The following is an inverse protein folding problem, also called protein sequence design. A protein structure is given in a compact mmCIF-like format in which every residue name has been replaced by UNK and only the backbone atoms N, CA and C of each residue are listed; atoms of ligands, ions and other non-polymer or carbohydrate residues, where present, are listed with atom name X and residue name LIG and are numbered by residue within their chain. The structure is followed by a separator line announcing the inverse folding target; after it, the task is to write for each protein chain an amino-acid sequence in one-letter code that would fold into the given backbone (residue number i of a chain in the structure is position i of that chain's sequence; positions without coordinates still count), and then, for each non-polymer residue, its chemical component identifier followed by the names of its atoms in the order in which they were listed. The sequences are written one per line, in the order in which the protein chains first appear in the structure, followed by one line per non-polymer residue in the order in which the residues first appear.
data_IF_591880245781
#
_entry.id   IF_591880245781
#
_cell.length_a   1.000
_cell.length_b   1.000
_cell.length_c   1.000
_cell.angle_alpha   90.00
_cell.angle_beta   90.00
_cell.angle_gamma   90.00
#
_symmetry.space_group_name_H-M   'P 1'
#
loop_
_entity.id
_entity.type
_entity.pdbx_description
1 polymer ?
#
# COMPACT_ATOMS: atom_id res chain seq x y z
N UNK A 1 15.50 0.54 4.79
CA UNK A 1 15.09 1.86 4.46
C UNK A 1 15.83 2.81 5.85
N UNK A 2 16.39 4.02 5.30
CA UNK A 2 16.34 4.49 6.94
C UNK A 2 15.92 6.09 6.17
N UNK A 3 15.58 6.39 7.47
CA UNK A 3 14.92 8.14 7.16
C UNK A 3 16.81 8.96 6.87
N UNK A 4 16.46 9.62 5.80
CA UNK A 4 17.60 11.07 5.50
C UNK A 4 17.68 11.98 5.94
N UNK A 5 18.51 12.41 6.76
CA UNK A 5 18.20 13.77 6.73
C UNK A 5 18.83 14.63 5.96
N UNK A 6 18.84 15.54 4.86
CA UNK A 6 18.97 16.71 4.20
C UNK A 6 19.32 17.63 5.01
N UNK A 7 20.27 17.91 4.73
CA UNK A 7 21.22 19.46 5.02
C UNK A 7 20.34 20.72 3.94
N UNK A 8 19.80 21.59 5.04
CA UNK A 8 18.85 22.74 4.18
C UNK A 8 18.48 23.79 5.03
N UNK A 9 18.45 24.75 4.42
CA UNK A 9 18.07 26.43 5.17
C UNK A 9 16.39 25.84 5.12
N UNK A 10 16.05 26.50 6.53
CA UNK A 10 14.02 26.69 6.37
C UNK A 10 13.65 27.23 5.78
N UNK A 11 14.14 28.19 5.16
CA UNK A 11 13.35 28.97 3.89
C UNK A 11 13.27 27.66 2.61
N UNK A 12 14.91 27.13 2.32
CA UNK A 12 14.50 26.29 1.72
C UNK A 12 13.43 24.50 1.54
N UNK A 13 13.30 24.23 3.02
CA UNK A 13 13.08 23.56 3.82
C UNK A 13 11.20 23.77 3.71
N UNK A 14 11.25 25.16 3.89
CA UNK A 14 9.58 25.64 3.52
C UNK A 14 9.16 25.29 2.33
N UNK A 15 9.90 25.88 0.89
CA UNK A 15 9.62 25.56 -0.12
C UNK A 15 9.98 23.96 -0.87
N UNK A 16 10.46 22.93 -0.06
CA UNK A 16 10.68 21.74 -0.55
C UNK A 16 9.16 21.26 -0.90
N UNK A 17 9.31 20.11 -2.00
CA UNK A 17 7.70 19.69 -2.17
C UNK A 17 7.74 18.40 -1.36
N UNK A 18 6.55 18.74 -0.41
CA UNK A 18 6.08 17.03 0.16
C UNK A 18 6.53 15.86 -0.49
N UNK A 19 6.37 14.93 0.39
CA UNK A 19 6.28 13.75 -0.31
C UNK A 19 4.95 13.06 0.28
N UNK A 20 3.62 12.65 -0.34
CA UNK A 20 3.06 12.24 0.24
C UNK A 20 2.78 10.76 0.95
N UNK A 21 2.63 10.93 2.19
CA UNK A 21 2.52 9.62 3.55
C UNK A 21 3.81 9.93 3.96
N UNK A 22 4.31 10.77 3.85
CA UNK A 22 5.83 11.09 4.86
C UNK A 22 5.83 12.28 5.39
N UNK A 23 6.03 12.09 6.76
CA UNK A 23 6.18 13.19 7.91
C UNK A 23 7.74 13.62 7.09
N UNK A 24 7.56 15.30 7.50
CA UNK A 24 8.27 15.77 7.19
C UNK A 24 9.09 17.03 8.03
N UNK A 25 9.96 16.99 9.18
CA UNK A 25 10.14 17.57 10.42
C UNK A 25 11.69 18.30 10.33
N UNK A 26 12.06 19.61 10.58
CA UNK A 26 13.11 20.78 10.26
C UNK A 26 13.39 20.66 12.36
N UNK A 27 14.47 20.24 12.29
CA UNK A 27 15.66 21.16 13.02
C UNK A 27 16.74 20.99 12.95
N UNK A 28 17.48 22.13 14.03
CA UNK A 28 19.29 22.25 13.43
C UNK A 28 19.59 22.07 12.46
N UNK A 29 18.99 22.61 11.20
CA UNK A 29 19.28 23.22 9.61
C UNK A 29 19.37 21.83 8.83
N UNK A 30 18.55 21.16 9.50
CA UNK A 30 18.10 19.30 8.56
C UNK A 30 16.96 19.22 8.55
N UNK A 31 16.54 18.99 7.63
CA UNK A 31 14.79 18.09 7.11
C UNK A 31 15.35 16.73 7.22
N UNK A 32 14.01 16.04 8.03
CA UNK A 32 13.65 14.94 8.25
C UNK A 32 12.34 14.20 7.52
N UNK A 33 13.03 13.20 6.73
CA UNK A 33 11.80 12.37 5.88
C UNK A 33 11.56 11.44 6.87
N UNK A 34 10.54 10.97 7.02
CA UNK A 34 10.25 9.22 7.97
C UNK A 34 8.85 8.86 7.08
N UNK A 35 8.63 8.15 6.69
CA UNK A 35 7.41 7.53 6.09
C UNK A 35 6.07 7.21 7.12
N UNK A 36 5.28 7.57 7.17
CA UNK A 36 4.03 7.25 8.48
C UNK A 36 3.25 5.92 8.01
N UNK A 37 3.22 5.43 8.65
CA UNK A 37 2.56 3.96 9.09
C UNK A 37 1.08 4.41 8.72
N UNK A 38 0.72 5.03 7.91
CA UNK A 38 -0.70 5.22 7.24
C UNK A 38 -0.86 4.31 5.89
N UNK A 39 -2.07 3.42 6.20
CA UNK A 39 -2.47 2.42 5.46
C UNK A 39 -3.88 3.21 4.69
N UNK A 40 -3.96 2.87 3.16
CA UNK A 40 -5.25 3.43 2.45
C UNK A 40 -5.96 2.01 2.26
N UNK A 41 -7.01 1.68 2.64
CA UNK A 41 -7.82 0.38 2.27
C UNK A 41 -8.26 0.33 0.97
N UNK A 42 -7.47 -0.33 0.08
CA UNK A 42 -8.31 -0.46 -1.07
C UNK A 42 -9.13 -1.79 -2.05
N UNK A 43 -10.00 -1.43 -2.61
CA UNK A 43 -10.85 -2.35 -2.79
C UNK A 43 -10.74 -3.25 -4.85
N UNK A 44 -10.97 -4.27 -5.15
CA UNK A 44 -11.22 -4.68 -6.49
C UNK A 44 -12.34 -5.75 -6.13
N UNK A 45 -13.11 -5.28 -7.57
CA UNK A 45 -14.14 -6.33 -8.33
C UNK A 45 -13.58 -7.77 -8.55
N UNK A 46 -14.32 -8.51 -8.09
CA UNK A 46 -13.88 -10.01 -8.62
C UNK A 46 -14.70 -10.46 -9.65
N UNK A 47 -13.89 -9.86 -11.40
CA UNK A 47 -13.84 -10.64 -12.09
C UNK A 47 -12.88 -11.37 -12.63
N UNK A 48 -13.45 -11.85 -13.71
CA UNK A 48 -12.43 -13.05 -14.52
C UNK A 48 -11.32 -12.31 -15.51
N UNK A 49 -10.34 -12.05 -15.06
CA UNK A 49 -8.73 -11.60 -15.61
C UNK A 49 -7.77 -12.79 -17.07
N UNK A 50 -7.40 -12.10 -18.14
CA UNK A 50 -7.07 -12.76 -18.88
C UNK A 50 -5.66 -12.05 -18.95
N UNK A 51 -5.43 -12.80 -18.00
CA UNK A 51 -3.38 -13.15 -17.81
C UNK A 51 -2.53 -14.61 -17.92
N UNK A 52 -1.60 -14.78 -18.51
CA UNK A 52 -0.92 -15.65 -18.85
C UNK A 52 0.22 -15.80 -19.07
N UNK A 53 1.54 -15.72 -18.20
CA UNK A 53 2.80 -15.35 -18.21
C UNK A 53 2.68 -17.07 -18.45
N UNK A 54 3.21 -17.40 -19.33
CA UNK A 54 3.52 -18.39 -19.51
C UNK A 54 5.15 -19.43 -18.90
N UNK A 55 5.88 -18.57 -18.48
CA UNK A 55 7.21 -19.08 -18.09
C UNK A 55 7.63 -19.17 -16.44
N UNK A 56 6.06 -18.75 -15.33
CA UNK A 56 6.25 -18.88 -14.23
C UNK A 56 5.03 -20.03 -13.70
N UNK A 57 5.32 -20.86 -12.59
CA UNK A 57 4.79 -21.91 -12.14
C UNK A 57 3.98 -21.11 -11.18
N UNK A 58 2.96 -20.78 -11.21
CA UNK A 58 1.77 -20.26 -9.82
C UNK A 58 0.86 -21.74 -9.57
N UNK A 59 1.20 -21.97 -8.01
CA UNK A 59 0.44 -23.16 -7.59
C UNK A 59 -0.05 -22.53 -6.07
N UNK A 60 -1.08 -23.47 -5.78
CA UNK A 60 -1.73 -23.34 -4.06
C UNK A 60 -0.45 -22.96 -3.14
N UNK A 61 -0.53 -22.21 -1.90
CA UNK A 61 0.24 -21.97 -0.89
C UNK A 61 0.55 -23.50 -0.08
N UNK A 62 1.20 -23.92 0.67
CA UNK A 62 1.11 -24.92 1.36
C UNK A 62 1.80 -24.33 2.86
N UNK A 63 1.59 -25.44 3.99
CA UNK A 63 2.38 -25.22 4.99
C UNK A 63 3.79 -25.30 4.81
N UNK A 64 4.08 -26.15 4.24
CA UNK A 64 5.38 -26.56 4.12
C UNK A 64 6.59 -25.25 3.43
N UNK A 65 5.80 -24.31 2.75
CA UNK A 65 6.09 -23.20 2.00
C UNK A 65 6.51 -22.04 3.13
N UNK A 66 6.68 -22.13 4.55
CA UNK A 66 6.84 -21.45 5.62
C UNK A 66 7.76 -21.25 5.86
N UNK A 67 8.48 -21.76 5.51
CA UNK A 67 10.72 -21.12 5.80
C UNK A 67 10.77 -20.54 4.31
N UNK A 68 10.62 -20.59 3.19
CA UNK A 68 10.54 -19.74 2.13
C UNK A 68 9.83 -18.44 1.96
N UNK A 69 8.81 -18.81 2.67
CA UNK A 69 7.79 -17.41 2.44
C UNK A 69 8.62 -16.21 3.59
N UNK A 70 9.03 -16.45 4.46
CA UNK A 70 9.79 -15.86 5.79
C UNK A 70 10.74 -15.62 4.96
N UNK A 71 11.90 -16.39 4.66
CA UNK A 71 12.73 -15.46 3.44
C UNK A 71 12.33 -14.57 2.35
N UNK A 72 11.27 -14.97 1.61
CA UNK A 72 11.15 -14.13 0.82
C UNK A 72 10.64 -12.56 1.25
N UNK A 73 9.73 -12.67 1.98
CA UNK A 73 9.36 -11.68 2.79
C UNK A 73 10.11 -10.77 3.24
N UNK A 74 11.29 -11.14 4.12
CA UNK A 74 12.60 -10.48 4.29
C UNK A 74 12.98 -9.64 2.70
N UNK A 75 13.60 -10.72 2.39
CA UNK A 75 13.50 -9.71 0.87
C UNK A 75 13.23 -9.37 0.07
N UNK A 76 11.93 -9.03 0.17
CA UNK A 76 10.86 -8.13 -0.23
C UNK A 76 10.93 -6.88 0.25
N UNK A 77 11.00 -6.94 1.52
CA UNK A 77 10.26 -5.72 2.39
C UNK A 77 11.61 -5.48 3.98
N UNK A 78 12.71 -5.89 3.45
CA UNK A 78 14.06 -5.25 4.37
C UNK A 78 13.93 -3.90 4.04
N UNK A 79 14.13 -3.92 2.72
CA UNK A 79 14.65 -2.21 2.66
C UNK A 79 13.19 -1.47 1.82
N UNK A 80 11.84 -1.50 2.43
CA UNK A 80 10.45 -0.93 2.13
C UNK A 80 10.33 0.77 3.48
N UNK A 81 9.56 0.63 3.24
CA UNK A 81 8.89 2.07 3.60
C UNK A 81 8.33 1.85 5.38
N UNK A 82 7.89 0.57 4.95
CA UNK A 82 7.01 -0.38 6.23
C UNK A 82 8.28 -0.19 7.19
N UNK A 83 9.13 -0.48 6.66
CA UNK A 83 10.27 -1.30 7.81
C UNK A 83 11.29 0.11 7.95
N UNK A 84 11.18 1.41 7.65
CA UNK A 84 12.36 2.47 7.50
C UNK A 84 12.36 1.92 9.05
N UNK A 85 13.80 2.48 9.11
CA UNK A 85 14.50 2.97 10.58
C UNK A 85 14.39 1.58 11.36
N UNK A 86 14.06 0.08 10.67
CA UNK A 86 14.07 -0.67 12.21
C UNK A 86 15.31 -1.54 11.43
N UNK A 87 15.82 -2.62 12.40
CA UNK A 87 17.00 -3.31 12.44
C UNK A 87 16.32 -4.24 11.76
N UNK A 88 17.61 -5.37 11.12
CA UNK A 88 17.23 -6.65 10.37
C UNK A 88 16.40 -7.51 11.03
N UNK A 89 17.16 -7.89 12.65
CA UNK A 89 16.09 -8.72 13.09
C UNK A 89 14.94 -8.18 13.41
N UNK A 90 14.20 -7.09 13.60
CA UNK A 90 12.80 -6.66 14.08
C UNK A 90 12.21 -7.04 12.58
N UNK A 91 12.89 -6.92 11.42
CA UNK A 91 12.23 -7.24 9.94
C UNK A 91 12.28 -8.89 10.03
N UNK A 92 13.10 -9.65 10.13
CA UNK A 92 12.97 -11.49 10.71
C UNK A 92 12.09 -11.44 11.52
N UNK A 93 11.97 -11.16 12.90
CA UNK A 93 10.78 -10.87 13.61
C UNK A 93 9.74 -10.76 12.92
N UNK A 94 9.50 -9.77 12.42
CA UNK A 94 8.06 -9.84 11.65
C UNK A 94 7.57 -10.33 10.33
N UNK A 95 8.54 -10.91 9.48
CA UNK A 95 8.46 -11.97 8.75
C UNK A 95 8.18 -13.43 9.34
N UNK A 96 8.95 -14.23 10.48
CA UNK A 96 8.25 -15.31 11.06
C UNK A 96 7.04 -14.91 11.55
N UNK A 97 6.63 -13.88 12.43
CA UNK A 97 4.94 -13.29 12.91
C UNK A 97 4.06 -13.04 11.66
N UNK A 98 4.33 -12.71 10.49
CA UNK A 98 3.57 -12.17 9.53
C UNK A 98 3.11 -14.00 9.09
N UNK A 99 3.89 -15.12 9.27
CA UNK A 99 3.92 -16.35 7.93
C UNK A 99 2.98 -17.40 9.16
N UNK A 100 3.83 -16.82 10.32
CA UNK A 100 3.47 -17.75 11.32
C UNK A 100 1.71 -17.74 11.72
N UNK A 101 1.19 -16.07 11.31
CA UNK A 101 0.06 -16.05 12.00
C UNK A 101 -1.02 -15.99 10.93
N UNK A 102 -0.38 -16.19 10.02
CA UNK A 102 -1.20 -16.47 8.78
C UNK A 102 -1.57 -17.77 8.69
N UNK A 103 -0.68 -18.99 8.79
CA UNK A 103 -0.61 -20.12 8.72
C UNK A 103 -1.75 -20.91 9.87
N UNK A 104 -1.30 -19.98 11.33
CA UNK A 104 -2.35 -20.11 12.25
C UNK A 104 -3.70 -19.08 12.48
N UNK A 105 -3.79 -18.97 11.20
CA UNK A 105 -5.57 -18.50 11.53
C UNK A 105 -5.27 -17.07 12.09
N UNK A 106 -4.28 -16.52 13.06
CA UNK A 106 -4.29 -15.10 13.70
C UNK A 106 -5.28 -14.35 13.50
N UNK A 107 -5.16 -13.89 12.67
CA UNK A 107 -6.27 -12.66 11.95
C UNK A 107 -7.09 -12.74 11.30
N UNK A 108 -7.83 -14.47 10.29
CA UNK A 108 -8.35 -14.73 9.70
C UNK A 108 -7.50 -16.14 9.14
N UNK A 109 -8.69 -16.95 8.74
CA UNK A 109 -8.56 -18.17 7.94
C UNK A 109 -7.99 -18.08 6.64
N UNK A 110 -6.81 -18.73 6.27
CA UNK A 110 -6.15 -18.88 5.09
C UNK A 110 -6.65 -19.10 4.06
N UNK A 111 -7.13 -18.50 2.92
CA UNK A 111 -7.87 -18.91 1.76
C UNK A 111 -7.66 -20.08 0.90
N UNK A 112 -8.16 -20.63 0.10
CA UNK A 112 -7.80 -21.49 -0.93
C UNK A 112 -7.52 -21.08 -1.82
N UNK A 113 -7.59 -19.69 -2.09
CA UNK A 113 -6.91 -18.96 -3.40
C UNK A 113 -5.61 -18.16 -3.23
N UNK A 114 -5.27 -18.29 -1.98
CA UNK A 114 -3.43 -18.11 -2.26
C UNK A 114 -2.89 -18.80 -2.40
N UNK A 115 -1.61 -17.89 -3.04
CA UNK A 115 -0.67 -18.49 -4.28
C UNK A 115 0.54 -18.04 -4.08
N UNK A 116 1.43 -19.62 -4.62
CA UNK A 116 2.70 -18.41 -4.63
C UNK A 116 3.19 -19.11 -6.46
N UNK A 117 4.06 -17.96 -6.63
CA UNK A 117 4.96 -18.18 -7.72
C UNK A 117 6.22 -18.96 -7.54
N UNK A 118 6.40 -19.73 -8.83
CA UNK A 118 7.86 -20.36 -8.35
C UNK A 118 8.79 -20.13 -10.07
N UNK A 119 9.60 -20.10 -9.71
CA UNK A 119 10.64 -20.49 -10.71
C UNK A 119 10.99 -21.64 -11.58
N UNK A 120 11.46 -21.62 -13.07
CA UNK A 120 11.39 -23.56 -12.97
C UNK A 120 12.58 -23.97 -12.40
N UNK A 121 13.23 -23.37 -11.71
CA UNK A 121 14.32 -24.38 -11.26
C UNK A 121 13.69 -24.75 -9.94
N UNK A 122 12.73 -24.12 -9.63
CA UNK A 122 11.54 -24.35 -8.31
C UNK A 122 11.90 -23.44 -6.82
N UNK A 123 12.47 -22.48 -7.21
CA UNK A 123 12.42 -21.24 -6.19
C UNK A 123 11.26 -20.45 -6.31
N UNK A 124 10.46 -20.30 -4.77
CA UNK A 124 9.87 -19.20 -4.54
C UNK A 124 10.03 -17.57 -4.73
N UNK A 125 9.66 -17.24 -5.95
CA UNK A 125 10.05 -15.69 -6.54
C UNK A 125 8.75 -14.49 -5.90
N UNK A 126 7.31 -15.13 -5.53
CA UNK A 126 6.12 -14.69 -5.14
C UNK A 126 5.57 -15.38 -4.85
N UNK A 127 4.67 -14.27 -3.93
CA UNK A 127 4.16 -14.51 -2.88
C UNK A 127 2.35 -13.71 -3.09
N UNK A 128 0.97 -14.27 -2.78
CA UNK A 128 -0.22 -13.67 -2.69
C UNK A 128 -0.82 -14.65 -1.68
N UNK A 129 -0.91 -14.22 -0.35
CA UNK A 129 -1.89 -14.60 0.47
C UNK A 129 -3.21 -13.75 0.86
N UNK A 130 -4.38 -14.36 0.71
CA UNK A 130 -5.31 -14.24 1.09
C UNK A 130 -5.83 -14.77 2.56
N UNK A 131 -6.80 -13.74 3.36
CA UNK A 131 -7.31 -14.46 4.19
C UNK A 131 -8.83 -14.38 4.08
N UNK A 132 -9.97 -15.44 5.25
CA UNK A 132 -11.24 -15.15 5.40
C UNK A 132 -11.73 -14.60 6.66
N UNK A 133 -12.37 -13.44 6.68
CA UNK A 133 -13.02 -13.77 8.01
C UNK A 133 -14.33 -13.01 7.95
N UNK A 134 -15.47 -13.77 8.46
CA UNK A 134 -16.59 -13.79 8.79
C UNK A 134 -17.11 -12.39 8.60
N UNK A 135 -18.14 -11.91 7.89
CA UNK A 135 -18.49 -10.78 7.32
C UNK A 135 -17.77 -9.69 6.30
N UNK A 136 -16.74 -9.91 6.10
CA UNK A 136 -15.79 -9.18 5.56
C UNK A 136 -15.22 -10.00 4.23
N UNK A 137 -15.11 -9.11 2.96
CA UNK A 137 -14.49 -9.72 1.73
C UNK A 137 -12.89 -9.91 2.20
N UNK A 138 -12.68 -11.34 1.26
CA UNK A 138 -11.32 -11.57 1.18
C UNK A 138 -10.40 -10.18 1.20
N UNK A 139 -9.24 -10.46 2.17
CA UNK A 139 -8.09 -9.68 2.01
C UNK A 139 -7.16 -10.21 1.79
N UNK A 140 -6.43 -9.55 0.98
CA UNK A 140 -5.01 -9.59 0.13
C UNK A 140 -4.18 -9.08 1.01
N UNK A 141 -3.31 -10.39 2.14
CA UNK A 141 -3.14 -9.80 3.10
C UNK A 141 -1.20 -9.37 3.04
N UNK A 142 -0.93 -10.45 2.29
CA UNK A 142 0.81 -10.16 1.87
C UNK A 142 0.73 -10.28 0.14
N UNK A 143 1.17 -9.37 -0.56
CA UNK A 143 1.61 -9.78 -1.79
C UNK A 143 3.07 -8.88 -2.10
N UNK A 144 3.70 -10.24 -2.11
CA UNK A 144 5.40 -9.88 -2.06
C UNK A 144 6.28 -10.38 -3.35
N UNK A 145 6.91 -9.85 -4.41
CA UNK A 145 8.02 -10.54 -5.59
C UNK A 145 8.94 -10.34 -5.56
N UNK A 146 10.20 -11.16 -5.33
CA UNK A 146 11.53 -10.83 -4.92
C UNK A 146 12.31 -9.94 -6.12
N UNK A 147 12.66 -8.67 -5.91
CA UNK A 147 13.50 -7.98 -6.53
C UNK A 147 13.99 -8.21 -7.98
N UNK A 148 14.53 -9.61 -7.74
CA UNK A 148 15.41 -10.00 -9.60
C UNK A 148 13.80 -10.76 -10.31
N UNK A 149 12.75 -10.37 -10.08
CA UNK A 149 11.69 -11.27 -10.40
C UNK A 149 10.35 -9.97 -10.55
N UNK A 150 11.12 -8.57 -10.38
CA UNK A 150 10.16 -7.35 -10.06
C UNK A 150 9.79 -6.73 -11.92
N UNK A 151 8.81 -5.76 -11.96
CA UNK A 151 8.25 -5.50 -13.26
C UNK A 151 8.37 -6.44 -14.74
N UNK A 152 8.23 -8.13 -14.18
CA UNK A 152 8.14 -8.89 -14.93
C UNK A 152 6.58 -9.28 -15.21
N UNK A 153 5.72 -8.73 -14.35
CA UNK A 153 4.00 -9.03 -14.54
C UNK A 153 3.59 -10.54 -13.23
N UNK A 154 4.48 -10.75 -12.85
CA UNK A 154 4.80 -11.68 -11.54
C UNK A 154 3.55 -11.27 -10.95
N UNK A 155 3.18 -10.54 -10.00
CA UNK A 155 1.98 -9.77 -9.21
C UNK A 155 0.99 -10.00 -10.19
N UNK A 156 0.67 -9.35 -10.84
CA UNK A 156 -0.61 -9.42 -12.27
C UNK A 156 -1.14 -11.06 -12.40
N UNK A 157 0.06 -11.86 -12.52
CA UNK A 157 -0.38 -12.98 -12.31
C UNK A 157 -1.27 -14.00 -11.57
N UNK A 158 -0.02 -14.08 -10.42
CA UNK A 158 -0.58 -13.80 -9.13
C UNK A 158 -2.23 -13.51 -8.95
N UNK A 159 -1.97 -12.36 -8.80
CA UNK A 159 -3.53 -11.59 -8.62
C UNK A 159 -4.65 -11.92 -9.59
N UNK A 160 -4.45 -11.87 -11.04
CA UNK A 160 -5.11 -12.76 -11.63
C UNK A 160 -5.79 -14.50 -11.63
N UNK A 161 -5.01 -14.94 -11.00
CA UNK A 161 -5.42 -16.27 -10.39
C UNK A 161 -6.19 -16.58 -9.33
N UNK A 162 -5.75 -15.38 -8.57
CA UNK A 162 -6.62 -15.19 -7.12
C UNK A 162 -8.18 -14.81 -7.57
N UNK A 163 -8.20 -13.85 -8.89
CA UNK A 163 -9.37 -12.92 -8.75
C UNK A 163 -10.48 -14.00 -9.52
N UNK A 164 -9.88 -14.84 -10.58
CA UNK A 164 -10.00 -16.16 -11.12
C UNK A 164 -10.56 -17.49 -10.43
N UNK A 165 -10.35 -17.47 -9.20
CA UNK A 165 -10.27 -18.47 -8.51
C UNK A 165 -11.75 -17.91 -7.60
N UNK A 166 -11.55 -16.80 -6.76
CA UNK A 166 -12.78 -16.18 -6.66
C UNK A 166 -14.25 -15.89 -7.16
N UNK A 167 -13.93 -15.94 -8.70
CA UNK A 167 -15.28 -15.42 -9.61
C UNK A 167 -16.14 -17.02 -9.43
N UNK A 168 -15.45 -18.18 -8.84
CA UNK A 168 -16.30 -19.55 -8.64
C UNK A 168 -16.88 -19.22 -7.04
N UNK A 169 -16.87 -18.33 -6.48
CA UNK A 169 -17.56 -17.97 -4.63
C UNK A 169 -18.68 -17.21 -4.87
N UNK A 170 -19.22 -16.93 -3.32
CA UNK A 170 -19.91 -15.96 -2.95
C UNK A 170 -19.44 -14.46 -3.24
N UNK A 171 -18.23 -14.15 -2.83
CA UNK A 171 -17.36 -13.20 -2.69
C UNK A 171 -17.31 -12.07 -4.43
N UNK A 172 -17.76 -10.65 -4.08
CA UNK A 172 -17.93 -10.04 -5.32
C UNK A 172 -16.99 -9.14 -5.41
N UNK A 173 -16.13 -8.85 -3.79
CA UNK A 173 -14.82 -7.65 -3.91
C UNK A 173 -13.62 -8.49 -3.19
N UNK A 174 -12.50 -7.89 -3.54
CA UNK A 174 -11.04 -8.38 -2.43
C UNK A 174 -10.62 -7.04 -2.26
N UNK A 175 -10.36 -7.13 -0.72
CA UNK A 175 -9.38 -6.37 -0.29
C UNK A 175 -8.56 -6.24 -0.13
N UNK A 176 -7.80 -5.22 -0.09
CA UNK A 176 -6.17 -4.89 0.08
C UNK A 176 -5.67 -3.32 1.26
N UNK A 177 -4.59 -3.72 1.21
CA UNK A 177 -3.89 -2.32 2.01
C UNK A 177 -2.59 -2.10 1.44
N UNK A 178 -2.13 -0.75 1.26
CA UNK A 178 -0.85 -0.31 0.85
C UNK A 178 -0.74 0.88 1.49
N UNK A 179 0.53 0.69 2.42
CA UNK A 179 1.06 2.52 2.93
C UNK A 179 1.17 3.25 2.13
N UNK A 180 0.69 4.67 2.45
CA UNK A 180 0.56 5.80 1.57
C UNK A 180 2.03 5.94 1.30
N UNK A 181 2.91 5.91 2.27
CA UNK A 181 4.38 6.22 1.73
C UNK A 181 4.83 5.25 0.22
N UNK A 182 4.62 4.19 0.58
CA UNK A 182 5.03 3.13 -0.98
C UNK A 182 4.32 2.84 -1.93
N UNK A 183 4.47 4.33 -2.62
CA UNK A 183 4.06 4.85 -4.01
C UNK A 183 4.00 4.12 -5.31
N UNK A 184 4.91 2.92 -5.24
CA UNK A 184 4.87 2.25 -6.02
C UNK A 184 4.13 0.93 -5.63
N UNK A 185 4.07 0.67 -4.90
CA UNK A 185 2.47 -0.57 -4.16
C UNK A 185 1.38 0.66 -4.50
N UNK A 186 1.09 1.84 -4.23
CA UNK A 186 0.01 2.60 -4.40
C UNK A 186 -0.40 2.47 -6.17
N UNK A 187 0.58 3.06 -7.00
CA UNK A 187 0.69 3.01 -8.30
C UNK A 187 0.69 1.23 -9.10
N UNK A 188 0.64 0.42 -8.39
CA UNK A 188 0.56 -1.59 -8.90
C UNK A 188 -0.59 -1.02 -8.43
N UNK A 189 -1.05 -0.40 -7.35
CA UNK A 189 -2.92 -1.35 -6.89
C UNK A 189 -3.63 -0.42 -8.01
N UNK A 190 -3.36 0.68 -8.19
CA UNK A 190 -4.48 1.78 -8.81
C UNK A 190 -4.30 1.19 -10.53
N UNK A 191 -3.04 0.80 -10.57
CA UNK A 191 -2.90 0.12 -12.19
C UNK A 191 -3.73 -1.07 -12.67
N UNK A 192 -3.49 -2.18 -11.45
CA UNK A 192 -4.01 -3.46 -11.23
C UNK A 192 -5.73 -3.27 -11.37
N UNK A 193 -6.01 -2.12 -11.35
CA UNK A 193 -7.72 -1.67 -11.18
C UNK A 193 -8.49 -1.72 -9.63
N UNK A 194 -7.72 -1.65 -8.36
CA UNK A 194 -7.85 -1.41 -7.38
C UNK A 194 -8.29 0.32 -6.74
N UNK A 195 -9.81 0.39 -6.46
CA UNK A 195 -10.45 1.67 -6.12
C UNK A 195 -10.02 1.70 -4.56
N UNK A 196 -9.24 2.96 -4.27
CA UNK A 196 -9.36 3.66 -2.83
C UNK A 196 -10.77 3.67 -1.66
N UNK A 197 -10.75 2.89 -1.05
CA UNK A 197 -11.85 3.37 0.37
C UNK A 197 -10.62 4.17 1.04
N UNK A 198 -11.34 5.72 0.83
CA UNK A 198 -10.43 6.58 1.93
C UNK A 198 -11.07 7.01 3.01
N UNK A 199 -10.69 6.67 4.22
CA UNK A 199 -11.30 7.05 5.40
C UNK A 199 -10.75 8.72 5.55
N UNK A 200 -11.42 9.73 6.66
CA UNK A 200 -11.11 10.96 7.01
C UNK A 200 -9.69 11.72 7.27
N UNK A 201 -8.86 10.34 7.46
CA UNK A 201 -7.30 10.51 8.71
C UNK A 201 -6.52 11.21 6.93
N UNK A 202 -6.58 9.66 5.81
CA UNK A 202 -6.13 9.77 4.30
C UNK A 202 -6.74 11.09 3.87
N UNK A 203 -8.06 11.27 3.37
CA UNK A 203 -8.67 12.31 2.94
C UNK A 203 -7.61 13.83 3.16
N UNK A 204 -7.55 13.98 4.98
CA UNK A 204 -6.46 14.96 5.34
C UNK A 204 -5.65 14.98 4.87
N UNK A 205 -4.89 14.12 4.87
CA UNK A 205 -2.71 13.85 4.26
C UNK A 205 -3.25 14.17 2.79
N UNK A 206 -3.90 13.81 1.85
CA UNK A 206 -4.48 14.29 0.80
C UNK A 206 -4.50 16.03 0.68
N UNK A 207 -5.70 16.38 1.34
CA UNK A 207 -5.62 17.50 1.11
C UNK A 207 -4.77 18.53 1.84
N UNK A 208 -4.13 18.45 2.81
CA UNK A 208 -3.08 18.73 3.11
C UNK A 208 -1.56 19.16 2.16
N UNK A 209 -1.31 17.95 1.35
CA UNK A 209 -0.36 17.64 0.51
C UNK A 209 -0.57 18.28 -0.47
N UNK A 210 -1.87 19.05 -1.41
CA UNK A 210 -2.56 19.74 -2.49
C UNK A 210 -2.41 20.85 -1.45
N UNK A 211 -2.65 21.59 -0.53
CA UNK A 211 -2.45 22.71 -0.27
C UNK A 211 -1.19 23.11 0.03
N UNK A 212 -0.09 22.44 0.22
CA UNK A 212 0.72 22.77 0.29
C UNK A 212 1.33 22.59 -0.65
N UNK A 213 1.42 21.67 -1.86
CA UNK A 213 2.22 22.00 -3.34
C UNK A 213 1.27 23.13 -3.73
N UNK A 214 -0.02 23.80 -4.02
CA UNK A 214 -0.59 24.83 -4.27
C UNK A 214 0.58 26.30 -3.92
N UNK A 215 0.63 25.97 -2.39
CA UNK A 215 1.31 27.11 -1.80
C UNK A 215 2.38 27.38 -2.33
N UNK A 216 3.33 26.04 -2.44
CA UNK A 216 4.70 26.65 -2.92
C UNK A 216 5.09 26.77 -4.10
N UNK A 217 3.92 26.40 -4.91
CA UNK A 217 4.42 26.86 -6.77
C UNK A 217 4.13 28.67 -7.02
N UNK A 218 2.39 29.03 -6.04
CA UNK A 218 2.50 29.86 -5.63
C UNK A 218 3.66 31.21 -5.50
N UNK A 219 4.71 31.06 -4.22
CA UNK A 219 5.48 31.35 -3.45
C UNK A 219 6.52 31.14 -4.55
N UNK A 220 7.11 30.23 -5.60
CA UNK A 220 8.05 30.00 -6.68
C UNK A 220 7.84 30.91 -7.95
N UNK A 221 6.31 31.28 -8.31
CA UNK A 221 5.98 31.97 -9.14
C UNK A 221 6.16 31.08 -10.84
N UNK A 222 6.56 30.47 -10.95
CA UNK A 222 7.18 29.65 -11.89
C UNK A 222 6.41 28.95 -12.96
N UNK A 223 4.87 28.71 -12.00
CA UNK A 223 3.84 27.68 -13.32
C UNK A 223 3.28 29.15 -14.02
N UNK A 224 2.49 28.33 -14.61
CA UNK A 224 1.27 29.05 -15.93
C UNK A 224 0.10 28.92 -14.74
N UNK A 225 -0.69 30.25 -15.33
CA UNK A 225 -2.14 29.89 -14.71
C UNK A 225 -2.86 29.18 -14.58
N UNK A 226 -2.69 28.17 -16.05
CA UNK A 226 -3.25 26.96 -15.67
C UNK A 226 -2.91 26.08 -15.15
N UNK A 227 -1.71 25.81 -14.76
CA UNK A 227 -1.38 24.36 -13.62
C UNK A 227 -1.46 25.14 -12.16
N UNK A 228 -1.66 26.29 -12.21
CA UNK A 228 -1.39 26.79 -10.93
C UNK A 228 -3.37 26.35 -10.59
N UNK A 229 -4.34 26.94 -11.82
CA UNK A 229 -5.24 26.64 -11.62
C UNK A 229 -6.01 24.96 -11.60
N UNK A 230 -5.10 24.44 -11.95
CA UNK A 230 -5.59 22.68 -11.42
C UNK A 230 -4.78 22.47 -10.47
N UNK A 231 -3.89 23.29 -9.88
CA UNK A 231 -3.90 22.56 -8.77
C UNK A 231 -5.09 22.87 -7.46
N UNK A 232 -5.66 24.36 -8.23
CA UNK A 232 -6.79 24.84 -6.97
C UNK A 232 -7.48 24.07 -7.21
N UNK A 233 -7.68 23.45 -8.36
CA UNK A 233 -9.33 22.44 -8.50
C UNK A 233 -8.99 21.20 -7.50
N UNK A 234 -7.38 20.70 -7.47
CA UNK A 234 -7.24 19.31 -7.07
C UNK A 234 -7.29 20.03 -5.18
N UNK A 235 -6.95 21.21 -4.54
CA UNK A 235 -7.36 21.68 -3.40
C UNK A 235 -8.73 21.55 -3.39
N UNK A 236 -9.95 21.95 -3.75
CA UNK A 236 -10.52 21.97 -3.69
C UNK A 236 -11.42 20.72 -3.60
N UNK A 237 -11.10 19.56 -4.70
CA UNK A 237 -11.68 18.05 -4.59
C UNK A 237 -11.63 17.61 -3.34
N UNK A 238 -10.24 18.25 -2.98
CA UNK A 238 -9.52 17.32 -1.85
C UNK A 238 -10.17 17.87 -0.57
N UNK A 239 -11.32 18.98 -0.23
CA UNK A 239 -11.64 19.61 0.88
C UNK A 239 -13.34 18.88 1.06
N UNK A 240 -13.72 19.02 -0.38
CA UNK A 240 -14.82 18.17 -0.57
C UNK A 240 -14.86 16.86 -0.28
N UNK A 241 -13.82 16.15 -0.66
CA UNK A 241 -13.23 15.11 0.21
C UNK A 241 -13.31 14.78 1.45
N UNK A 242 -12.76 15.81 2.16
CA UNK A 242 -12.16 15.58 3.77
C UNK A 242 -14.02 15.92 4.31
N UNK A 243 -14.82 16.76 3.55
CA UNK A 243 -15.97 17.01 4.10
C UNK A 243 -17.16 16.10 4.23
N UNK A 244 -17.03 14.91 2.91
CA UNK A 244 -17.57 14.37 2.67
C UNK A 244 -17.27 12.99 3.90
N UNK A 245 -16.08 12.60 4.45
CA UNK A 245 -16.03 11.99 5.09
C UNK A 245 -15.84 12.08 6.65
N UNK A 246 -16.22 13.65 6.65
CA UNK A 246 -16.64 14.01 7.95
C UNK A 246 -17.76 13.42 8.67
N UNK A 247 -18.90 13.45 7.52
CA UNK A 247 -20.13 13.40 7.74
C UNK A 247 -20.41 11.94 7.96
N UNK A 248 -19.44 11.10 7.08
CA UNK A 248 -19.55 9.81 7.28
C UNK A 248 -19.45 9.23 8.57
N UNK A 249 -18.09 9.74 9.01
CA UNK A 249 -17.40 9.59 10.45
C UNK A 249 -18.04 9.66 11.61
N UNK A 250 -19.06 11.67 11.83
CA UNK A 250 -19.69 11.75 12.47
C UNK A 250 -20.87 10.76 12.46
N UNK A 251 -21.94 10.11 11.08
CA UNK A 251 -22.99 9.00 11.23
C UNK A 251 -22.17 8.05 11.80
N UNK A 252 -21.03 6.96 11.83
CA UNK A 252 -20.67 6.24 12.28
C UNK A 252 -20.56 6.47 13.97
N UNK A 253 -20.01 7.60 14.53
CA UNK A 253 -19.64 7.71 15.76
C UNK A 253 -20.32 8.94 16.17
N UNK A 254 -21.39 8.71 16.29
CA UNK A 254 -22.09 9.94 17.00
C UNK A 254 -21.79 10.36 18.47
N UNK A 255 -21.59 11.76 18.62
CA UNK A 255 -21.28 12.53 19.72
C UNK A 255 -22.28 12.18 20.78
N UNK A 256 -22.16 11.01 21.88
CA UNK A 256 -23.14 11.28 22.58
C UNK A 256 -23.77 12.35 23.62
N UNK A 257 -24.45 13.00 23.26
CA UNK A 257 -24.87 14.48 23.74
C UNK A 257 -24.72 14.15 25.73
N UNK A 258 -23.72 14.32 25.94
CA UNK A 258 -23.06 14.91 27.33
C UNK A 258 -24.38 15.89 27.86
#
# INVERSE_FOLDING_TARGET
MKSEPIVMSWEEYELMPWRLGWKHEYFNGMAYLTPRQQSVLTVIEVAPRNDTLQSIKIRPVVPTDATELKHLFFEVFHDSVEYCNYEEQNIQESAQSCIDNYFGAVKGEPSKVSCVATSTEGELIGTALVIEQPERHPYLRLLGISPSWQRRGVATNLMATILNQLVNTSFTQLESRYFLANEASRNWHHQFGFQDQLDLFVARLFYRHAQHELWRQEKLGQLSKIDLARLASEVEYWQAEVDRQEVAFESTYPRELS
#
